data_IF_410251188935
#
_entry.id   IF_410251188935
#
_cell.length_a   1.000
_cell.length_b   1.000
_cell.length_c   1.000
_cell.angle_alpha   90.00
_cell.angle_beta   90.00
_cell.angle_gamma   90.00
#
_symmetry.space_group_name_H-M   'P 1'
#
loop_
_entity.id
_entity.type
_entity.pdbx_description
1 polymer ?
#
# COMPACT_ATOMS: atom_id res chain seq x y z
N UNK A 1 4.13 29.22 5.65
CA UNK A 1 4.87 27.72 6.59
C UNK A 1 4.15 26.98 5.98
N UNK A 2 4.49 25.52 6.43
CA UNK A 2 4.39 24.41 5.57
C UNK A 2 3.74 23.83 7.17
N UNK A 3 2.45 23.30 7.76
CA UNK A 3 2.30 23.02 9.00
C UNK A 3 2.75 21.21 9.11
N UNK A 4 3.19 21.49 10.82
CA UNK A 4 3.84 20.18 11.06
C UNK A 4 2.86 18.89 10.99
N UNK A 5 3.46 17.16 11.13
CA UNK A 5 2.58 16.09 10.87
C UNK A 5 1.83 16.36 12.03
N UNK A 6 0.32 15.95 12.06
CA UNK A 6 -0.50 15.73 12.88
C UNK A 6 0.34 14.60 13.83
N UNK A 7 -0.20 13.68 14.96
CA UNK A 7 0.37 12.43 16.06
C UNK A 7 -0.12 11.65 14.87
N UNK A 8 -1.78 11.51 14.49
CA UNK A 8 -2.16 10.14 13.69
C UNK A 8 -1.15 10.46 12.56
N UNK A 9 -1.16 11.14 11.39
CA UNK A 9 0.00 10.98 10.72
C UNK A 9 0.86 10.38 10.09
N UNK A 10 1.31 10.60 11.42
CA UNK A 10 2.56 10.15 11.86
C UNK A 10 2.54 8.77 12.03
N UNK A 11 1.74 8.37 13.23
CA UNK A 11 1.37 6.72 12.91
C UNK A 11 0.90 5.79 11.97
N UNK A 12 0.13 6.55 11.08
CA UNK A 12 -0.01 6.28 9.52
C UNK A 12 1.37 6.23 8.79
N UNK A 13 1.82 7.09 8.46
CA UNK A 13 3.23 6.86 8.11
C UNK A 13 4.20 5.75 8.49
N UNK A 14 4.17 5.72 9.56
CA UNK A 14 4.69 4.30 10.67
C UNK A 14 4.23 3.06 10.03
N UNK A 15 2.97 2.84 9.93
CA UNK A 15 2.73 1.75 10.18
C UNK A 15 2.10 1.48 8.46
N UNK A 16 2.07 2.10 7.54
CA UNK A 16 2.33 2.45 6.13
C UNK A 16 3.94 1.17 5.57
N UNK A 17 4.82 2.27 6.21
CA UNK A 17 6.03 2.18 5.82
C UNK A 17 6.50 0.38 6.60
N UNK A 18 5.95 0.03 7.91
CA UNK A 18 5.96 -1.33 8.54
C UNK A 18 5.26 -2.24 7.85
N UNK A 19 4.51 -2.02 6.52
CA UNK A 19 3.79 -3.08 5.71
C UNK A 19 4.60 -2.85 4.64
N UNK A 20 4.67 -2.22 4.03
CA UNK A 20 5.08 -2.21 1.98
C UNK A 20 6.90 -2.36 2.29
N UNK A 21 7.59 -1.85 3.29
CA UNK A 21 9.34 -2.23 3.33
C UNK A 21 9.02 -3.45 3.07
N UNK A 22 8.67 -4.38 4.33
CA UNK A 22 8.82 -6.15 4.41
C UNK A 22 7.88 -6.87 3.34
N UNK A 23 6.88 -6.46 2.68
CA UNK A 23 5.87 -6.93 1.83
C UNK A 23 6.89 -6.82 0.18
N UNK A 24 6.92 -5.36 0.13
CA UNK A 24 8.01 -5.39 -1.34
C UNK A 24 9.50 -5.93 -0.89
N UNK A 25 10.12 -6.24 0.08
CA UNK A 25 10.85 -7.00 0.04
C UNK A 25 10.85 -8.18 -0.11
N UNK A 26 9.50 -8.94 0.55
CA UNK A 26 9.00 -10.33 0.11
C UNK A 26 8.87 -10.79 -1.55
N UNK A 27 8.08 -9.34 -1.81
CA UNK A 27 8.00 -9.30 -3.27
C UNK A 27 9.18 -9.95 -4.28
N UNK A 28 10.18 -9.43 -3.69
CA UNK A 28 11.33 -9.18 -4.94
C UNK A 28 12.09 -10.46 -4.71
N UNK A 29 12.23 -10.73 -2.81
CA UNK A 29 13.24 -11.59 -2.90
C UNK A 29 12.55 -13.18 -2.49
N UNK A 30 11.50 -13.11 -2.33
CA UNK A 30 10.21 -14.19 -1.87
C UNK A 30 9.14 -14.49 -2.78
N UNK A 31 9.54 -15.01 -4.34
CA UNK A 31 8.44 -15.07 -5.38
C UNK A 31 7.46 -16.17 -4.83
N UNK A 32 7.55 -16.85 -4.35
CA UNK A 32 6.04 -17.68 -4.01
C UNK A 32 5.31 -17.00 -3.41
N UNK A 33 6.30 -15.48 -2.49
CA UNK A 33 4.95 -14.65 -1.61
C UNK A 33 3.82 -14.21 -2.88
N UNK A 34 4.41 -13.73 -3.93
CA UNK A 34 3.66 -13.02 -4.78
C UNK A 34 2.33 -14.67 -5.47
N UNK A 35 2.53 -15.35 -5.26
CA UNK A 35 1.63 -16.29 -6.27
C UNK A 35 0.86 -16.83 -4.88
N UNK A 36 1.19 -17.03 -3.88
CA UNK A 36 0.37 -17.63 -2.20
C UNK A 36 -0.02 -17.05 -1.30
N UNK A 37 0.28 -15.60 -1.44
CA UNK A 37 0.05 -14.20 -0.61
C UNK A 37 -0.72 -13.05 -1.42
N UNK A 38 -0.09 -12.81 -2.39
CA UNK A 38 -0.68 -11.25 -3.21
C UNK A 38 -1.41 -11.23 -3.93
N UNK A 39 -1.44 -12.37 -4.55
CA UNK A 39 -2.22 -12.91 -6.13
C UNK A 39 -2.50 -14.10 -5.97
N UNK A 40 -2.88 -14.84 -4.68
CA UNK A 40 -2.94 -16.27 -4.69
C UNK A 40 -4.09 -16.38 -5.74
N UNK A 41 -4.27 -17.92 -6.11
CA UNK A 41 -5.60 -18.47 -7.05
C UNK A 41 -6.57 -18.21 -6.37
N UNK A 42 -8.09 -17.84 -7.39
CA UNK A 42 -7.50 -17.95 -8.87
C UNK A 42 -7.38 -16.54 -9.13
N UNK A 43 -6.63 -15.46 -8.80
CA UNK A 43 -6.20 -14.53 -9.26
C UNK A 43 -5.26 -14.69 -10.12
N UNK A 44 -5.41 -14.04 -11.55
CA UNK A 44 -4.25 -14.28 -12.39
C UNK A 44 -3.03 -14.33 -12.22
N UNK A 45 -2.16 -15.18 -12.35
CA UNK A 45 -0.66 -15.28 -12.31
C UNK A 45 -0.05 -13.77 -12.62
N UNK A 46 0.95 -13.05 -12.12
CA UNK A 46 1.54 -12.12 -12.24
C UNK A 46 3.00 -12.05 -12.35
N UNK A 47 3.06 -12.06 -14.06
CA UNK A 47 4.73 -12.02 -14.26
C UNK A 47 5.77 -11.85 -13.05
N UNK A 48 6.80 -12.46 -13.15
CA UNK A 48 7.93 -12.49 -11.94
C UNK A 48 8.35 -10.91 -12.37
N UNK A 49 8.72 -10.34 -13.17
CA UNK A 49 9.31 -9.09 -13.50
C UNK A 49 8.33 -7.91 -12.55
N UNK A 50 6.74 -7.80 -13.03
CA UNK A 50 5.71 -7.06 -11.96
C UNK A 50 5.82 -7.58 -11.16
N UNK A 51 6.18 -8.26 -10.26
CA UNK A 51 6.06 -8.26 -8.63
C UNK A 51 7.14 -7.65 -8.04
N UNK A 52 8.15 -7.82 -8.93
CA UNK A 52 9.51 -6.89 -8.63
C UNK A 52 8.86 -5.97 -8.12
N UNK A 53 8.57 -5.17 -9.69
CA UNK A 53 8.58 -3.98 -9.84
C UNK A 53 7.93 -3.17 -8.86
N UNK A 54 6.28 -4.39 -8.30
CA UNK A 54 5.36 -3.97 -7.35
C UNK A 54 6.59 -3.40 -5.82
N UNK A 55 6.91 -4.69 -5.95
CA UNK A 55 7.71 -5.11 -4.77
C UNK A 55 8.80 -3.23 -4.69
N UNK A 56 9.74 -3.39 -5.67
CA UNK A 56 10.19 -2.34 -5.43
C UNK A 56 9.68 -0.69 -5.23
N UNK A 57 8.71 -0.54 -5.35
CA UNK A 57 7.86 0.38 -5.49
C UNK A 57 7.09 0.46 -3.96
N UNK A 58 7.03 -0.92 -3.88
CA UNK A 58 6.07 -0.52 -2.34
C UNK A 58 7.59 -0.34 -1.28
N UNK A 59 8.75 -0.60 -1.44
CA UNK A 59 9.74 -0.29 -0.72
C UNK A 59 10.26 1.14 -0.95
N UNK A 60 10.24 1.73 -2.12
CA UNK A 60 10.31 3.20 -1.95
C UNK A 60 8.85 4.21 -1.85
N UNK A 61 8.18 3.84 -1.58
CA UNK A 61 6.88 4.28 -1.14
C UNK A 61 7.43 4.21 0.77
N UNK A 62 7.53 2.99 1.15
CA UNK A 62 7.71 3.23 2.68
C UNK A 62 8.83 3.90 2.85
N UNK A 63 9.58 3.30 2.02
CA UNK A 63 10.83 4.72 2.79
C UNK A 63 10.48 6.02 2.31
N UNK A 64 10.09 6.68 1.45
CA UNK A 64 9.51 7.88 1.28
C UNK A 64 8.85 8.24 2.55
N UNK A 65 8.11 7.32 3.14
CA UNK A 65 7.17 7.59 4.40
C UNK A 65 8.31 7.77 5.55
N UNK A 66 9.08 7.02 5.77
CA UNK A 66 10.06 7.43 6.40
C UNK A 66 10.97 8.83 6.50
N UNK A 67 11.40 9.20 5.36
CA UNK A 67 11.72 10.72 4.67
C UNK A 67 10.47 11.75 5.42
N UNK A 68 9.77 11.27 4.60
CA UNK A 68 8.16 12.21 5.26
C UNK A 68 8.01 12.32 6.93
N UNK A 69 8.17 11.70 7.35
CA UNK A 69 8.08 11.73 9.06
C UNK A 69 9.68 12.20 9.68
N UNK A 70 10.76 12.01 8.95
CA UNK A 70 11.93 13.19 9.31
C UNK A 70 11.61 14.74 8.91
N UNK A 71 11.22 14.78 7.73
CA UNK A 71 11.11 16.47 7.67
C UNK A 71 9.78 16.96 8.34
N UNK A 72 8.93 16.19 8.92
CA UNK A 72 8.32 16.45 9.90
C UNK A 72 6.93 17.75 9.06
N UNK A 73 6.78 17.60 7.90
CA UNK A 73 6.61 18.65 6.35
C UNK A 73 5.11 18.14 6.15
N UNK A 74 4.05 18.62 6.16
CA UNK A 74 3.14 18.44 5.28
C UNK A 74 3.12 18.28 3.55
N UNK A 75 3.90 19.20 3.26
CA UNK A 75 4.39 19.35 1.86
C UNK A 75 4.92 17.85 0.86
N UNK A 76 5.88 17.58 1.79
CA UNK A 76 6.78 16.39 1.70
C UNK A 76 5.60 14.89 2.07
N UNK A 77 4.93 15.13 2.68
CA UNK A 77 3.86 13.89 3.31
C UNK A 77 2.99 13.69 1.93
N UNK A 78 2.08 14.57 1.41
CA UNK A 78 1.05 15.09 0.13
C UNK A 78 1.30 13.53 -1.06
N UNK A 79 2.82 13.61 -1.06
CA UNK A 79 2.98 13.12 -2.21
C UNK A 79 2.47 11.53 -2.11
N UNK A 80 3.10 11.16 -1.31
CA UNK A 80 3.14 9.82 -0.18
C UNK A 80 1.71 9.09 -0.10
N UNK A 81 0.99 10.26 0.48
CA UNK A 81 -0.68 9.81 0.91
C UNK A 81 -1.67 9.44 -0.93
N UNK A 82 -1.27 10.68 -1.41
CA UNK A 82 -1.73 10.31 -2.67
C UNK A 82 -1.52 9.16 -3.33
N UNK A 83 0.26 8.56 -3.04
CA UNK A 83 0.81 7.33 -3.90
C UNK A 83 -0.22 6.18 -3.44
N UNK A 84 -0.78 5.95 -2.24
CA UNK A 84 -1.47 5.22 -1.07
C UNK A 84 -2.78 4.77 -1.10
N UNK A 85 -3.29 6.36 -1.49
CA UNK A 85 -4.41 6.09 -2.40
C UNK A 85 -4.45 5.44 -3.69
N UNK A 86 -3.78 5.62 -4.57
CA UNK A 86 -3.66 5.30 -5.74
C UNK A 86 -3.18 3.86 -5.71
N UNK A 87 -2.83 3.10 -5.10
CA UNK A 87 -1.96 1.67 -5.05
C UNK A 87 -3.12 1.18 -4.19
N UNK A 88 -3.95 1.68 -3.19
CA UNK A 88 -5.24 1.01 -2.61
C UNK A 88 -6.39 0.71 -3.92
N UNK A 89 -6.57 1.87 -4.56
CA UNK A 89 -7.84 2.19 -5.77
C UNK A 89 -7.33 0.91 -6.40
N UNK A 90 -6.19 0.91 -6.95
CA UNK A 90 -5.66 -0.49 -7.79
C UNK A 90 -5.90 -1.58 -7.34
N UNK A 91 -5.00 -1.78 -6.26
CA UNK A 91 -5.25 -3.18 -5.35
C UNK A 91 -6.45 -3.45 -5.07
N UNK A 92 -7.98 -2.54 -4.74
CA UNK A 92 -8.80 -2.98 -4.46
C UNK A 92 -9.66 -3.59 -5.82
N UNK A 93 -9.72 -2.37 -7.04
CA UNK A 93 -10.23 -3.30 -8.47
C UNK A 93 -9.66 -4.26 -8.93
N UNK A 94 -8.52 -4.75 -8.54
CA UNK A 94 -8.02 -6.35 -9.35
C UNK A 94 -8.89 -7.07 -8.10
N UNK A 95 -8.87 -7.06 -6.95
CA UNK A 95 -9.55 -8.13 -5.67
C UNK A 95 -10.80 -8.26 -5.80
N UNK A 96 -11.45 -7.08 -5.95
CA UNK A 96 -13.24 -7.13 -6.44
C UNK A 96 -13.52 -7.83 -7.58
N UNK A 97 -12.58 -7.33 -8.79
CA UNK A 97 -13.03 -7.90 -10.22
C UNK A 97 -12.96 -9.38 -10.05
N UNK A 98 -11.85 -10.26 -9.36
CA UNK A 98 -12.02 -11.22 -9.12
C UNK A 98 -12.73 -12.21 -7.92
N UNK A 99 -13.49 -11.23 -7.22
CA UNK A 99 -14.15 -12.07 -6.40
C UNK A 99 -16.08 -12.03 -7.21
N UNK A 100 -15.76 -11.21 -7.99
CA UNK A 100 -17.00 -11.46 -9.04
C UNK A 100 -16.74 -12.14 -9.82
N UNK A 101 -15.91 -12.50 -10.27
CA UNK A 101 -15.44 -13.80 -11.42
C UNK A 101 -15.69 -15.20 -10.74
N UNK A 102 -15.75 -15.06 -9.72
CA UNK A 102 -15.92 -17.06 -8.76
C UNK A 102 -15.36 -16.96 -6.99
N UNK A 103 -14.92 -18.09 -6.86
CA UNK A 103 -14.82 -18.25 -5.28
C UNK A 103 -13.38 -18.02 -5.15
N UNK A 104 -12.70 -17.10 -4.39
CA UNK A 104 -11.58 -16.45 -4.25
C UNK A 104 -11.14 -16.90 -2.42
N UNK A 105 -10.00 -17.04 -2.43
CA UNK A 105 -9.29 -18.03 -1.10
C UNK A 105 -9.36 -16.29 -0.24
N UNK A 106 -9.58 -17.00 0.81
CA UNK A 106 -9.95 -15.73 2.26
C UNK A 106 -8.95 -14.84 1.98
N UNK A 107 -7.21 -15.40 1.86
CA UNK A 107 -6.70 -14.02 1.88
C UNK A 107 -7.02 -12.68 0.80
N UNK A 108 -7.63 -12.97 -0.30
CA UNK A 108 -8.32 -12.07 -1.13
C UNK A 108 -8.90 -10.56 -0.32
N UNK A 109 -9.96 -11.10 0.75
CA UNK A 109 -10.49 -10.69 1.67
C UNK A 109 -9.77 -9.64 2.52
N UNK A 110 -8.75 -10.16 3.06
CA UNK A 110 -7.17 -9.84 3.87
C UNK A 110 -7.19 -8.20 3.15
N UNK A 111 -6.71 -8.24 1.47
CA UNK A 111 -6.00 -7.33 0.69
C UNK A 111 -7.47 -6.50 0.55
N UNK A 112 -8.62 -6.83 0.14
CA UNK A 112 -9.41 -6.20 0.80
C UNK A 112 -9.60 -4.99 1.36
N UNK A 113 -9.49 -5.66 2.98
CA UNK A 113 -9.26 -4.88 4.00
C UNK A 113 -8.79 -4.35 4.25
N UNK A 114 -7.11 -4.48 3.89
CA UNK A 114 -6.10 -3.51 3.89
C UNK A 114 -6.02 -2.47 2.90
N UNK A 115 -6.64 -3.01 1.51
CA UNK A 115 -7.05 -1.45 0.81
C UNK A 115 -8.05 -0.14 0.86
N UNK A 116 -8.96 -1.05 1.66
CA UNK A 116 -10.21 -0.17 2.23
C UNK A 116 -9.31 0.58 3.78
N UNK A 117 -8.39 0.28 4.58
CA UNK A 117 -7.84 0.60 5.35
C UNK A 117 -6.89 1.86 4.68
N UNK A 118 -5.88 1.62 3.63
CA UNK A 118 -5.25 2.41 3.34
C UNK A 118 -6.20 3.46 2.75
N UNK A 119 -6.86 3.70 1.75
CA UNK A 119 -7.68 4.21 0.95
C UNK A 119 -8.60 5.65 2.55
N UNK A 120 -9.15 5.00 3.15
CA UNK A 120 -9.94 5.60 4.39
C UNK A 120 -9.04 6.76 5.59
N UNK A 121 -7.52 5.39 5.50
CA UNK A 121 -6.42 6.48 6.51
C UNK A 121 -6.12 7.45 5.90
N UNK A 122 -5.91 7.44 4.60
CA UNK A 122 -5.20 8.55 3.27
C UNK A 122 -6.21 9.42 3.59
N UNK A 123 -7.35 9.18 3.39
CA UNK A 123 -8.68 10.38 3.09
C UNK A 123 -8.69 11.14 4.43
N UNK A 124 -8.61 10.36 5.45
CA UNK A 124 -8.36 11.12 6.78
C UNK A 124 -6.93 11.97 6.83
N UNK A 125 -6.00 11.52 6.53
CA UNK A 125 -4.51 12.55 6.60
C UNK A 125 -4.82 13.79 5.58
N UNK A 126 -5.03 13.50 4.49
CA UNK A 126 -5.78 14.37 3.69
C UNK A 126 -6.32 15.37 3.77
N UNK A 127 -7.65 15.43 4.47
CA UNK A 127 -8.27 15.48 5.30
C UNK A 127 -8.30 16.84 6.44
N UNK A 128 -7.09 16.05 6.90
CA UNK A 128 -6.57 17.04 8.02
C UNK A 128 -5.56 17.75 8.23
N UNK A 129 -5.21 18.87 7.13
CA UNK A 129 -5.17 19.90 6.36
C UNK A 129 -5.13 20.55 5.35
N UNK A 130 -6.24 20.10 4.66
CA UNK A 130 -7.00 21.46 4.21
C UNK A 130 -7.32 22.39 5.33
#
# INVERSE_FOLDING_TARGET
MDKPLSTLTKILLIVWAVVTIPGGLALVFYPPFATLVVWPPPLAAIPAFHAQLNGAIGIATGVASIIALRQNRRGGAQPMIGMYVAYALAAEFVAITNVLAGPVAWTVWLYIGLGIFYLVSSFIVWRQGQ
#
